data_IF_785387805122
#
_entry.id   IF_785387805122
#
_cell.length_a   1.000
_cell.length_b   1.000
_cell.length_c   1.000
_cell.angle_alpha   90.00
_cell.angle_beta   90.00
_cell.angle_gamma   90.00
#
_symmetry.space_group_name_H-M   'P 1'
#
loop_
_entity.id
_entity.type
_entity.pdbx_description
1 polymer ?
#
# COMPACT_ATOMS: atom_id res chain seq x y z
N UNK A 1 0.19 4.27 -8.64
CA UNK A 1 -0.07 4.64 -7.38
C UNK A 1 0.84 4.88 -6.26
N UNK A 2 0.87 6.67 -6.27
CA UNK A 2 2.38 7.03 -5.38
C UNK A 2 1.52 6.82 -3.49
N UNK A 3 2.58 6.94 -2.97
CA UNK A 3 2.48 6.92 -1.76
C UNK A 3 2.98 7.96 -1.34
N UNK A 4 3.01 9.19 -0.37
CA UNK A 4 3.74 10.37 0.42
C UNK A 4 3.74 10.15 1.65
N UNK A 5 4.86 9.58 2.51
CA UNK A 5 4.90 9.63 4.06
C UNK A 5 5.38 11.22 4.41
N UNK A 6 4.41 11.83 5.44
CA UNK A 6 4.80 12.79 6.20
C UNK A 6 4.41 12.84 7.45
N UNK A 7 5.16 13.27 8.61
CA UNK A 7 4.86 13.61 9.63
C UNK A 7 4.00 14.62 9.96
N UNK A 8 3.16 14.70 10.71
CA UNK A 8 2.60 15.86 11.62
C UNK A 8 3.13 16.52 12.22
N UNK A 9 2.70 18.24 12.66
CA UNK A 9 3.41 19.04 13.41
C UNK A 9 2.01 19.72 14.20
N UNK A 10 1.44 19.53 15.30
CA UNK A 10 0.76 20.33 15.64
C UNK A 10 0.95 21.35 16.64
N UNK A 11 0.85 22.94 15.97
CA UNK A 11 0.97 23.86 16.99
C UNK A 11 0.48 23.55 18.71
N UNK A 12 -1.18 22.97 18.95
CA UNK A 12 -0.96 22.77 20.13
C UNK A 12 -0.81 21.34 20.74
N UNK A 13 -1.20 21.15 22.00
CA UNK A 13 -1.24 19.76 22.74
C UNK A 13 -2.80 19.10 22.42
N UNK A 14 -3.49 20.25 22.57
CA UNK A 14 -5.01 19.95 22.38
C UNK A 14 -5.56 19.63 21.22
N UNK A 15 -4.88 20.36 20.03
CA UNK A 15 -5.44 19.75 18.69
C UNK A 15 -5.14 18.61 18.18
N UNK A 16 -3.61 17.86 18.47
CA UNK A 16 -3.17 16.66 18.51
C UNK A 16 -4.13 15.61 19.53
N UNK A 17 -4.35 16.02 20.54
CA UNK A 17 -5.34 15.21 21.54
C UNK A 17 -7.10 14.97 20.66
N UNK A 18 -7.09 16.13 20.14
CA UNK A 18 -8.55 15.89 19.48
C UNK A 18 -8.84 14.94 18.06
N UNK A 19 -7.38 15.28 17.38
CA UNK A 19 -7.47 13.77 16.03
C UNK A 19 -6.62 12.75 16.78
N UNK A 20 -6.29 12.62 18.37
CA UNK A 20 -6.15 11.25 18.52
C UNK A 20 -7.08 10.38 18.97
N UNK A 21 -8.14 11.07 19.22
CA UNK A 21 -9.62 10.91 20.01
C UNK A 21 -10.45 10.16 18.82
N UNK A 22 -10.06 11.09 17.70
CA UNK A 22 -11.18 11.20 16.47
C UNK A 22 -10.11 9.56 15.95
N UNK A 23 -8.93 10.03 15.46
CA UNK A 23 -8.17 8.22 15.62
C UNK A 23 -8.65 6.71 16.16
N UNK A 24 -9.11 7.05 17.38
CA UNK A 24 -9.69 6.18 18.41
C UNK A 24 -10.96 5.43 18.26
N UNK A 25 -11.33 6.53 18.25
CA UNK A 25 -13.41 6.21 17.97
C UNK A 25 -13.41 5.67 16.30
N UNK A 26 -12.43 6.69 15.64
CA UNK A 26 -12.48 5.71 13.81
C UNK A 26 -12.28 4.19 13.79
N UNK A 27 -11.03 4.33 14.53
CA UNK A 27 -10.35 2.85 14.75
C UNK A 27 -11.38 1.66 15.68
N UNK A 28 -12.37 2.33 16.78
CA UNK A 28 -12.91 1.04 17.15
C UNK A 28 -14.73 0.70 16.15
N UNK A 29 -14.93 1.65 15.60
CA UNK A 29 -15.46 1.87 14.43
C UNK A 29 -15.56 0.88 13.61
N UNK A 30 -14.45 0.71 13.27
CA UNK A 30 -13.69 -0.08 11.85
C UNK A 30 -14.06 -1.34 12.39
N UNK A 31 -13.22 -2.04 13.44
CA UNK A 31 -13.10 -2.68 14.71
C UNK A 31 -14.61 -3.47 14.42
N UNK A 32 -15.66 -2.54 15.19
CA UNK A 32 -17.27 -2.88 15.16
C UNK A 32 -17.81 -3.44 13.83
N UNK A 33 -17.94 -2.45 12.86
CA UNK A 33 -18.02 -2.42 11.84
C UNK A 33 -17.85 -3.96 10.93
N UNK A 34 -16.40 -4.15 11.39
CA UNK A 34 -15.64 -6.11 11.10
C UNK A 34 -16.75 -6.63 11.27
N UNK A 35 -16.88 -6.83 13.12
CA UNK A 35 -17.28 -7.54 13.51
C UNK A 35 -19.10 -7.69 13.24
N UNK A 36 -20.00 -6.40 12.97
CA UNK A 36 -21.25 -6.66 12.11
C UNK A 36 -21.44 -7.14 11.12
N UNK A 37 -19.90 -7.03 10.15
CA UNK A 37 -20.02 -7.13 8.64
C UNK A 37 -20.11 -8.94 8.52
N UNK A 38 -19.61 -9.70 9.35
CA UNK A 38 -19.14 -11.33 9.84
C UNK A 38 -20.98 -11.39 10.31
N UNK A 39 -21.12 -10.72 11.27
CA UNK A 39 -22.98 -11.48 11.35
C UNK A 39 -24.00 -11.14 10.11
N UNK A 40 -23.60 -10.02 8.95
CA UNK A 40 -24.64 -10.45 7.69
C UNK A 40 -24.86 -9.08 7.77
N UNK A 41 -24.67 -7.78 9.12
CA UNK A 41 -24.90 -6.80 8.58
C UNK A 41 -25.07 -6.02 7.26
N UNK A 42 -25.36 -5.24 6.71
CA UNK A 42 -25.82 -4.48 5.28
C UNK A 42 -24.64 -2.96 5.73
N UNK A 43 -24.10 -2.54 4.87
CA UNK A 43 -23.39 -1.16 5.08
C UNK A 43 -23.85 0.03 5.46
N UNK A 44 -25.66 -0.45 4.81
CA UNK A 44 -26.70 0.86 4.53
C UNK A 44 -27.26 1.18 6.05
N UNK A 45 -27.07 -0.11 6.67
CA UNK A 45 -28.01 0.00 7.91
C UNK A 45 -26.78 0.29 9.53
N UNK A 46 -25.76 -0.46 9.11
CA UNK A 46 -24.19 0.22 9.89
C UNK A 46 -23.85 1.79 9.75
N UNK A 47 -24.36 2.76 8.19
CA UNK A 47 -24.00 3.50 8.27
C UNK A 47 -24.63 4.45 9.13
N UNK A 48 -26.04 3.98 9.02
CA UNK A 48 -26.65 5.12 9.82
C UNK A 48 -26.32 4.95 11.05
N UNK A 49 -26.54 3.63 12.24
CA UNK A 49 -26.18 3.30 13.23
C UNK A 49 -24.76 3.88 13.78
N UNK A 50 -23.98 3.47 12.70
CA UNK A 50 -22.55 4.24 13.86
C UNK A 50 -21.98 5.36 13.72
N UNK A 51 -22.72 6.28 13.11
CA UNK A 51 -22.11 7.84 13.00
C UNK A 51 -23.02 7.98 14.51
N UNK A 52 -23.65 7.71 15.36
CA UNK A 52 -24.29 8.07 16.96
C UNK A 52 -23.45 7.67 17.65
N UNK A 53 -23.61 5.80 17.40
CA UNK A 53 -22.62 5.18 18.28
C UNK A 53 -21.22 5.98 18.39
N UNK A 54 -20.38 6.32 17.89
CA UNK A 54 -18.74 6.79 17.09
C UNK A 54 -18.63 8.31 17.59
N UNK A 55 -19.94 9.12 16.87
CA UNK A 55 -19.49 10.11 17.19
C UNK A 55 -18.81 10.57 16.16
N UNK A 56 -19.14 10.02 14.71
CA UNK A 56 -18.08 10.20 13.61
C UNK A 56 -19.07 10.13 12.61
N UNK A 57 -18.67 11.71 11.80
CA UNK A 57 -19.30 12.12 10.41
C UNK A 57 -19.71 10.71 9.72
N UNK A 58 -20.86 10.70 8.59
CA UNK A 58 -21.09 10.04 7.81
C UNK A 58 -20.18 9.35 6.46
N UNK A 59 -19.16 10.17 6.40
CA UNK A 59 -18.22 9.96 5.78
C UNK A 59 -17.12 8.92 6.22
N UNK A 60 -16.76 9.08 7.76
CA UNK A 60 -15.49 8.60 8.75
C UNK A 60 -16.22 7.02 8.80
N UNK A 61 -17.67 6.99 8.81
CA UNK A 61 -18.16 5.87 9.22
C UNK A 61 -17.90 5.07 7.95
N UNK A 62 -18.42 5.53 6.88
CA UNK A 62 -18.75 4.81 6.02
C UNK A 62 -16.77 4.47 5.12
N UNK A 63 -15.94 5.28 5.31
CA UNK A 63 -14.79 4.49 5.18
C UNK A 63 -13.90 4.09 6.04
N UNK A 64 -14.55 3.34 7.22
CA UNK A 64 -14.43 2.43 8.49
C UNK A 64 -15.38 1.17 7.98
N UNK A 65 -16.18 1.26 7.41
CA UNK A 65 -16.59 -0.01 6.86
C UNK A 65 -15.86 -0.49 5.59
N UNK A 66 -15.69 0.74 4.71
CA UNK A 66 -15.36 -0.31 3.67
C UNK A 66 -13.85 -0.30 4.18
N UNK A 67 -13.43 -0.23 4.88
CA UNK A 67 -11.67 -0.35 5.29
C UNK A 67 -11.81 -2.00 5.97
N UNK A 68 -12.76 -2.01 6.88
CA UNK A 68 -13.43 -3.46 7.48
C UNK A 68 -13.53 -4.46 6.45
N UNK A 69 -14.84 -4.00 5.81
CA UNK A 69 -14.98 -5.11 4.85
C UNK A 69 -13.55 -5.51 3.58
N UNK A 70 -13.07 -4.26 3.38
CA UNK A 70 -11.53 -4.82 2.64
C UNK A 70 -10.66 -6.03 3.29
N UNK A 71 -10.64 -5.48 5.08
CA UNK A 71 -9.80 -6.14 5.78
C UNK A 71 -10.52 -7.82 5.49
N UNK A 72 -12.03 -7.97 5.48
CA UNK A 72 -13.01 -9.46 5.51
C UNK A 72 -12.63 -9.90 4.32
N UNK A 73 -12.70 -9.31 2.95
CA UNK A 73 -12.34 -9.81 1.76
C UNK A 73 -11.15 -10.11 1.68
N UNK A 74 -9.99 -9.36 1.96
CA UNK A 74 -8.53 -10.33 1.71
C UNK A 74 -8.69 -11.17 2.84
N UNK A 75 -9.37 -11.52 4.23
CA UNK A 75 -8.80 -13.00 4.83
C UNK A 75 -9.70 -13.64 3.92
N UNK A 76 -10.69 -13.59 3.34
CA UNK A 76 -11.35 -14.91 2.65
C UNK A 76 -10.89 -15.26 0.92
N UNK A 77 -9.86 -13.78 0.65
CA UNK A 77 -9.15 -14.65 -0.25
C UNK A 77 -7.71 -15.20 -0.13
N UNK A 78 -7.42 -15.07 1.29
CA UNK A 78 -6.39 -15.92 1.87
C UNK A 78 -6.57 -16.92 2.27
N UNK A 79 -8.00 -17.56 2.22
CA UNK A 79 -8.39 -18.58 3.10
C UNK A 79 -8.54 -19.29 4.72
N UNK A 80 -8.11 -17.60 4.88
CA UNK A 80 -8.05 -17.17 6.58
C UNK A 80 -9.05 -17.51 7.12
N UNK A 81 -9.73 -17.62 8.26
CA UNK A 81 -11.00 -17.94 9.19
C UNK A 81 -11.12 -16.25 9.24
N UNK A 82 -12.03 -15.90 9.00
CA UNK A 82 -12.29 -14.18 9.38
C UNK A 82 -12.75 -14.03 10.76
N UNK A 83 -13.56 -15.02 11.75
CA UNK A 83 -13.53 -15.08 12.98
C UNK A 83 -12.08 -14.71 13.71
N UNK A 84 -11.04 -15.00 13.37
CA UNK A 84 -9.73 -15.10 13.85
C UNK A 84 -8.61 -13.82 13.74
N UNK A 85 -9.11 -12.98 13.01
CA UNK A 85 -8.36 -11.54 12.82
C UNK A 85 -8.49 -11.14 14.11
N UNK A 86 -6.99 -10.32 13.76
CA UNK A 86 -6.24 -10.18 15.01
C UNK A 86 -6.05 -8.65 15.03
N UNK A 87 -7.24 -7.36 15.37
CA UNK A 87 -6.38 -5.95 14.65
C UNK A 87 -5.59 -5.90 16.02
N UNK A 88 -4.64 -4.85 15.30
CA UNK A 88 -2.86 -4.53 15.76
C UNK A 88 -1.98 -5.47 15.68
N UNK A 89 -2.03 -6.16 14.84
CA UNK A 89 -1.11 -6.77 14.24
C UNK A 89 -1.09 -8.17 14.66
N UNK A 90 -1.29 -9.64 14.48
CA UNK A 90 -0.96 -11.02 15.06
C UNK A 90 -0.18 -11.31 16.16
N UNK A 91 1.20 -10.61 14.90
CA UNK A 91 2.77 -10.90 15.58
C UNK A 91 2.99 -10.23 16.92
N UNK A 92 2.47 -9.38 16.88
CA UNK A 92 2.97 -8.16 18.16
C UNK A 92 1.40 -8.49 19.66
N UNK A 93 0.55 -9.31 18.62
CA UNK A 93 -0.09 -9.46 19.97
C UNK A 93 0.51 -11.12 20.52
N UNK A 94 1.04 -11.84 19.54
CA UNK A 94 1.40 -13.04 20.07
C UNK A 94 2.40 -12.64 21.11
N UNK A 95 3.64 -11.49 20.95
CA UNK A 95 4.64 -10.95 21.33
C UNK A 95 4.17 -10.74 22.65
N UNK A 96 3.48 -10.34 22.89
CA UNK A 96 2.38 -9.61 24.53
C UNK A 96 1.97 -11.26 24.83
N UNK A 97 1.68 -12.06 24.72
CA UNK A 97 1.42 -13.16 24.96
C UNK A 97 2.29 -14.05 26.04
N UNK A 98 3.81 -13.45 25.52
CA UNK A 98 4.61 -14.39 26.19
C UNK A 98 5.17 -13.69 27.26
N UNK A 99 5.39 -14.13 28.07
CA UNK A 99 5.93 -14.07 29.78
C UNK A 99 7.57 -13.62 30.08
N UNK A 100 8.42 -13.81 28.90
CA UNK A 100 9.58 -13.51 29.07
C UNK A 100 10.28 -12.32 28.76
N UNK A 101 9.68 -11.13 28.05
CA UNK A 101 9.07 -9.83 27.65
C UNK A 101 8.87 -8.94 29.01
N UNK A 102 9.66 -8.69 29.66
CA UNK A 102 9.49 -7.42 30.69
C UNK A 102 9.57 -6.07 31.13
N UNK A 103 9.22 -5.30 32.23
CA UNK A 103 10.02 -3.97 31.76
C UNK A 103 9.65 -3.27 31.00
N UNK A 104 10.90 -2.32 30.54
CA UNK A 104 10.80 -1.08 29.54
C UNK A 104 10.18 -2.11 27.83
N UNK A 105 10.66 -3.01 27.61
CA UNK A 105 10.50 -3.74 26.40
C UNK A 105 9.23 -4.07 26.04
N UNK A 106 8.37 -4.51 27.55
CA UNK A 106 7.38 -5.05 27.54
C UNK A 106 6.01 -3.82 27.52
N UNK A 107 6.83 -2.45 28.29
CA UNK A 107 5.55 -1.57 27.77
C UNK A 107 5.76 -0.95 26.31
N UNK A 108 6.98 -0.97 25.76
CA UNK A 108 7.06 -0.34 24.11
C UNK A 108 6.21 -1.10 23.22
N UNK A 109 6.06 -2.67 23.40
CA UNK A 109 5.61 -3.59 22.46
C UNK A 109 4.10 -3.32 23.17
N UNK A 110 3.55 -3.19 24.06
CA UNK A 110 2.01 -2.76 24.44
C UNK A 110 1.51 -1.48 23.70
N UNK A 111 2.94 -0.46 23.87
CA UNK A 111 2.86 0.86 23.01
C UNK A 111 2.11 0.88 21.97
N UNK A 112 2.96 0.12 21.32
CA UNK A 112 2.86 -0.22 19.55
C UNK A 112 1.95 -0.60 19.23
N UNK A 113 1.25 -1.95 19.94
CA UNK A 113 0.52 -2.30 19.85
C UNK A 113 -1.02 -1.58 20.09
N UNK A 114 -1.51 -0.86 21.04
CA UNK A 114 -2.14 0.26 21.12
C UNK A 114 -2.40 1.12 20.05
N UNK A 115 -1.20 1.66 19.84
CA UNK A 115 -1.36 2.33 18.32
C UNK A 115 -1.56 2.22 17.18
N UNK A 116 -1.07 0.47 16.63
CA UNK A 116 -1.72 0.10 15.51
C UNK A 116 -3.36 -0.54 15.39
N UNK A 117 -3.65 -0.46 17.03
CA UNK A 117 -5.05 -0.93 16.85
C UNK A 117 -6.40 0.03 17.10
N UNK A 118 -5.86 1.40 17.49
CA UNK A 118 -6.01 2.04 17.92
C UNK A 118 -5.99 3.85 17.49
N UNK A 119 -4.88 3.83 16.70
CA UNK A 119 -3.77 5.10 16.30
C UNK A 119 -4.24 4.87 14.67
N UNK A 120 -5.55 4.78 13.98
CA UNK A 120 -5.61 4.94 12.44
C UNK A 120 -6.78 6.19 12.20
N UNK A 121 -6.64 6.40 11.14
CA UNK A 121 -7.74 7.36 10.28
C UNK A 121 -7.63 6.70 9.04
N UNK A 122 -8.47 6.76 8.37
CA UNK A 122 -9.04 6.98 6.94
C UNK A 122 -9.44 7.66 6.64
N UNK A 123 -9.09 8.60 5.51
CA UNK A 123 -10.17 8.92 4.40
C UNK A 123 -9.69 8.97 2.70
N UNK A 124 -11.39 8.74 2.10
CA UNK A 124 -11.04 9.35 0.67
C UNK A 124 -11.42 10.32 0.02
N UNK A 125 -10.87 10.75 -0.69
CA UNK A 125 -11.38 12.22 -1.63
C UNK A 125 -12.27 11.29 -2.58
N UNK A 126 -13.16 12.48 -2.87
CA UNK A 126 -14.25 12.82 -4.12
C UNK A 126 -13.90 13.67 -5.43
N UNK A 127 -14.00 13.17 -6.29
CA UNK A 127 -13.47 14.19 -7.60
C UNK A 127 -15.00 15.43 -7.75
N UNK A 128 -16.06 15.26 -7.07
CA UNK A 128 -17.27 16.01 -7.13
C UNK A 128 -16.82 16.86 -5.88
N UNK A 129 -15.79 16.82 -4.63
CA UNK A 129 -15.69 17.78 -3.70
C UNK A 129 -14.13 18.42 -4.00
N UNK A 130 -13.63 17.99 -4.90
CA UNK A 130 -12.00 18.23 -5.50
C UNK A 130 -10.90 18.50 -4.18
N UNK A 131 -10.94 16.69 -4.58
CA UNK A 131 -10.08 16.29 -3.62
C UNK A 131 -10.79 15.47 -2.21
N UNK A 132 -10.23 15.76 -1.13
CA UNK A 132 -10.58 15.18 0.50
C UNK A 132 -11.13 16.14 1.47
N UNK A 133 -12.39 15.90 2.01
CA UNK A 133 -13.34 16.66 2.66
C UNK A 133 -12.85 16.78 4.37
N UNK A 134 -12.51 15.46 4.17
CA UNK A 134 -12.43 15.15 6.16
C UNK A 134 -11.04 15.10 6.24
N UNK A 135 -9.98 15.02 4.81
CA UNK A 135 -8.02 15.34 5.51
C UNK A 135 -7.47 16.06 4.36
N UNK A 136 -8.32 17.52 4.40
CA UNK A 136 -7.74 18.33 3.25
C UNK A 136 -6.32 18.99 3.41
N UNK A 137 -5.48 18.72 2.32
CA UNK A 137 -4.20 19.80 1.92
C UNK A 137 -4.67 21.03 1.79
N UNK A 138 -3.67 22.36 2.52
CA UNK A 138 -4.27 23.73 2.30
C UNK A 138 -2.82 24.43 2.31
N UNK A 139 -3.05 25.35 1.24
CA UNK A 139 -1.55 25.71 1.45
C UNK A 139 -1.79 27.43 1.71
N UNK A 140 -0.87 27.31 2.97
CA UNK A 140 -1.00 28.94 3.94
C UNK A 140 0.79 29.98 3.59
N UNK A 141 0.69 30.47 2.20
CA UNK A 141 1.82 31.10 1.91
C UNK A 141 3.06 29.74 1.76
N UNK A 142 3.96 29.29 2.07
CA UNK A 142 5.24 28.32 2.16
C UNK A 142 4.82 27.37 2.91
N UNK A 143 3.73 27.08 4.10
CA UNK A 143 3.33 26.57 4.52
C UNK A 143 2.71 25.58 3.73
N UNK A 144 2.32 24.04 4.51
CA UNK A 144 1.40 22.99 4.02
C UNK A 144 0.86 22.31 4.88
N UNK A 145 -0.21 22.66 4.58
CA UNK A 145 -1.37 22.47 6.14
C UNK A 145 -2.00 20.78 5.81
N UNK A 146 -2.83 20.03 6.97
CA UNK A 146 -3.32 19.20 6.60
C UNK A 146 -4.64 19.81 7.58
N UNK A 147 -5.80 19.93 7.11
CA UNK A 147 -6.92 20.40 7.73
C UNK A 147 -7.44 19.50 7.76
N UNK A 148 -7.71 18.83 9.01
CA UNK A 148 -8.47 17.39 9.34
C UNK A 148 -10.09 17.90 10.23
N UNK A 149 -11.56 17.36 9.37
CA UNK A 149 -12.60 17.38 10.22
C UNK A 149 -12.06 16.15 11.55
N UNK A 150 -12.87 17.27 12.37
CA UNK A 150 -12.95 16.49 13.76
C UNK A 150 -14.04 16.30 14.43
N UNK A 151 -15.34 17.14 13.87
CA UNK A 151 -16.64 17.61 13.80
C UNK A 151 -17.47 17.91 12.96
N UNK A 152 -18.48 18.82 13.52
CA UNK A 152 -19.20 19.27 12.85
C UNK A 152 -18.87 20.97 12.25
N UNK A 153 -18.32 20.89 11.34
CA UNK A 153 -17.89 22.16 10.65
C UNK A 153 -16.16 22.62 11.45
N UNK A 154 -16.24 21.66 12.82
CA UNK A 154 -14.66 21.81 13.39
C UNK A 154 -13.46 21.21 12.64
N UNK A 155 -12.54 21.66 12.73
CA UNK A 155 -10.96 21.46 11.84
C UNK A 155 -10.05 21.42 13.00
N UNK A 156 -9.28 20.75 12.55
CA UNK A 156 -8.16 20.75 13.64
C UNK A 156 -6.74 21.14 12.21
N UNK A 157 -5.85 21.85 12.02
CA UNK A 157 -5.11 22.11 11.42
C UNK A 157 -3.51 21.82 11.87
N UNK A 158 -3.02 20.71 11.11
CA UNK A 158 -1.42 20.12 10.89
C UNK A 158 -0.67 21.20 9.93
N UNK A 159 0.40 21.29 10.35
CA UNK A 159 1.77 21.52 9.27
C UNK A 159 2.29 20.18 8.79
N UNK A 160 2.44 19.85 7.91
CA UNK A 160 2.99 19.05 7.45
C UNK A 160 4.59 19.04 6.88
N UNK A 161 5.11 17.88 7.65
CA UNK A 161 6.53 17.72 7.81
C UNK A 161 6.90 16.98 6.52
N UNK A 162 6.77 16.62 5.45
CA UNK A 162 7.69 16.15 4.11
C UNK A 162 8.72 15.75 4.86
N UNK A 163 9.08 14.32 4.74
CA UNK A 163 10.62 14.23 4.93
C UNK A 163 11.43 14.18 3.38
N UNK A 164 12.63 14.05 3.42
CA UNK A 164 13.32 14.59 1.66
C UNK A 164 13.59 12.71 1.50
N UNK A 165 13.41 12.67 0.34
CA UNK A 165 13.65 10.91 -0.47
C UNK A 165 14.85 11.82 -1.43
N UNK A 166 16.42 11.29 -1.22
CA UNK A 166 17.61 11.38 -2.19
C UNK A 166 17.30 9.72 -3.12
N UNK A 167 16.98 9.72 -3.96
CA UNK A 167 17.00 8.78 -4.87
C UNK A 167 18.36 8.90 -5.95
N UNK A 168 19.10 8.26 -6.21
CA UNK A 168 20.13 8.38 -6.87
C UNK A 168 20.63 9.77 -7.35
N UNK A 169 21.01 10.57 -6.62
CA UNK A 169 21.00 11.79 -6.50
C UNK A 169 20.38 12.69 -6.92
N UNK A 170 19.19 12.40 -7.47
CA UNK A 170 17.63 13.39 -7.67
C UNK A 170 17.27 13.68 -6.51
N UNK A 171 16.94 14.79 -5.86
CA UNK A 171 16.29 15.36 -5.04
C UNK A 171 14.67 15.54 -5.23
N UNK A 172 13.93 15.08 -4.53
CA UNK A 172 12.81 14.57 -4.92
C UNK A 172 11.70 15.49 -3.64
N UNK A 173 11.77 16.95 -4.17
CA UNK A 173 10.70 17.96 -2.65
C UNK A 173 9.46 17.28 -2.69
N UNK A 174 9.17 16.42 -1.68
CA UNK A 174 8.10 15.71 -1.05
C UNK A 174 7.11 16.97 -1.46
N UNK A 175 7.10 18.40 -0.72
CA UNK A 175 6.07 18.95 -0.17
C UNK A 175 5.68 19.57 -1.96
N UNK A 176 6.69 19.76 -2.77
CA UNK A 176 6.15 20.38 -4.34
C UNK A 176 4.77 19.46 -4.47
N UNK A 177 5.15 17.93 -4.42
CA UNK A 177 4.20 17.05 -4.81
C UNK A 177 2.91 17.26 -4.02
N UNK A 178 3.36 17.33 -2.72
CA UNK A 178 1.72 17.85 -1.92
C UNK A 178 0.80 19.03 -2.65
N UNK A 179 1.53 20.16 -2.80
CA UNK A 179 1.30 21.24 -3.62
C UNK A 179 1.00 21.14 -5.00
N UNK A 180 1.15 20.13 -5.53
CA UNK A 180 0.46 19.80 -6.95
C UNK A 180 -0.79 18.76 -6.36
N UNK A 181 -0.85 17.95 -5.71
CA UNK A 181 -1.70 17.26 -5.30
C UNK A 181 -3.30 18.61 -4.63
N UNK A 182 -2.83 19.58 -3.84
CA UNK A 182 -3.38 20.71 -3.45
C UNK A 182 -4.21 21.33 -4.49
N UNK A 183 -3.40 21.75 -5.70
CA UNK A 183 -4.27 22.29 -6.71
C UNK A 183 -4.57 21.80 -8.06
N UNK A 184 -4.34 20.83 -8.13
CA UNK A 184 -4.88 19.40 -9.27
C UNK A 184 -6.57 19.38 -9.04
N UNK A 185 -6.88 19.47 -7.23
CA UNK A 185 -8.07 18.94 -7.41
C UNK A 185 -8.69 17.57 -7.53
N UNK A 186 -7.28 16.63 -7.83
CA UNK A 186 -7.69 15.17 -7.92
C UNK A 186 -8.25 14.64 -6.73
N UNK A 187 -8.94 13.44 -6.56
CA UNK A 187 -9.16 12.68 -5.30
C UNK A 187 -7.77 12.15 -4.70
N UNK A 188 -7.71 12.07 -3.94
CA UNK A 188 -6.53 11.14 -2.80
C UNK A 188 -7.01 10.96 -1.83
N UNK A 189 -6.48 9.90 -1.54
CA UNK A 189 -6.71 9.19 0.05
C UNK A 189 -5.81 9.40 1.04
N UNK A 190 -6.46 9.71 2.51
CA UNK A 190 -5.20 9.80 3.55
C UNK A 190 -5.10 8.95 4.58
N UNK A 191 -4.57 8.54 4.90
CA UNK A 191 -4.24 7.48 5.88
C UNK A 191 -3.29 8.28 7.07
N UNK A 192 -3.97 8.61 8.38
CA UNK A 192 -2.93 8.53 9.69
C UNK A 192 -2.94 7.20 10.27
N UNK A 193 -1.87 7.50 10.80
CA UNK A 193 -1.14 6.55 11.56
C UNK A 193 -0.42 7.02 13.11
N UNK A 194 -0.31 6.86 14.08
CA UNK A 194 0.26 6.83 14.92
C UNK A 194 1.13 5.86 15.45
N UNK A 195 2.69 6.56 15.73
CA UNK A 195 3.88 5.73 15.78
C UNK A 195 4.40 6.38 16.91
N UNK A 196 4.95 5.96 17.96
CA UNK A 196 5.93 6.26 19.09
C UNK A 196 5.24 7.63 19.24
N UNK A 197 4.02 8.08 19.42
CA UNK A 197 3.43 9.16 19.86
C UNK A 197 3.44 9.84 18.92
N UNK A 198 3.69 9.98 17.70
CA UNK A 198 3.97 10.91 16.67
C UNK A 198 2.85 10.77 15.32
N UNK A 199 2.20 11.15 14.65
CA UNK A 199 1.04 11.07 13.87
C UNK A 199 1.94 11.29 12.60
N UNK A 200 1.88 10.37 11.31
CA UNK A 200 2.28 10.23 10.67
C UNK A 200 0.74 10.13 9.60
N UNK A 201 0.90 10.77 8.60
CA UNK A 201 -0.23 10.83 6.91
C UNK A 201 0.78 10.30 6.05
N UNK A 202 -0.21 9.42 4.84
CA UNK A 202 0.43 8.66 4.11
C UNK A 202 -0.45 9.00 3.00
N UNK A 203 -0.35 10.21 1.92
CA UNK A 203 -1.10 10.66 0.72
C UNK A 203 -0.60 9.86 -0.15
N UNK A 204 -1.80 9.46 -0.72
CA UNK A 204 -1.96 8.26 -2.10
C UNK A 204 -2.90 8.51 -2.94
N UNK A 205 -2.09 9.00 -4.03
CA UNK A 205 -3.14 9.11 -5.38
C UNK A 205 -2.66 8.51 -6.18
N UNK A 206 -3.40 8.29 -7.35
CA UNK A 206 -3.58 7.80 -8.62
C UNK A 206 -2.48 8.23 -9.75
N UNK A 207 -1.50 7.46 -10.07
CA UNK A 207 -0.56 7.78 -10.50
C UNK A 207 -1.31 7.73 -12.68
N UNK A 208 -1.71 8.75 -13.05
CA UNK A 208 -1.79 8.72 -14.56
C UNK A 208 -0.38 8.05 -15.20
N UNK A 209 -0.12 6.94 -15.73
CA UNK A 209 0.50 6.61 -17.04
C UNK A 209 -0.17 7.49 -18.11
N UNK A 210 1.13 7.82 -18.99
CA UNK A 210 0.61 8.02 -20.04
C UNK A 210 0.53 6.80 -20.55
N UNK A 211 -0.46 7.30 -21.85
CA UNK A 211 -1.22 6.22 -22.91
C UNK A 211 0.20 5.39 -23.22
N UNK A 212 0.27 3.88 -23.67
CA UNK A 212 1.19 3.04 -24.32
C UNK A 212 1.18 3.38 -25.47
N UNK A 213 2.56 4.32 -26.04
CA UNK A 213 2.97 4.13 -27.30
C UNK A 213 3.00 2.49 -28.27
N UNK A 214 4.01 1.85 -27.39
CA UNK A 214 4.11 0.75 -28.02
C UNK A 214 2.99 -0.26 -28.09
N UNK A 215 2.45 -0.86 -29.25
CA UNK A 215 1.37 -1.77 -29.07
C UNK A 215 1.89 -3.24 -29.77
N UNK A 216 1.38 -4.01 -29.52
CA UNK A 216 1.41 -5.42 -30.68
C UNK A 216 1.44 -5.59 -31.77
N UNK A 217 1.07 -4.26 -32.57
CA UNK A 217 1.26 -3.60 -34.32
C UNK A 217 2.93 -4.00 -34.47
N UNK A 218 3.24 -3.48 -33.61
CA UNK A 218 4.96 -3.47 -33.84
C UNK A 218 5.90 -5.08 -33.47
N UNK A 219 4.53 -6.15 -33.23
CA UNK A 219 5.24 -7.26 -32.64
C UNK A 219 5.49 -7.38 -31.52
N UNK A 220 6.13 -8.66 -30.93
CA UNK A 220 6.08 -8.91 -29.40
C UNK A 220 7.33 -9.39 -29.35
N UNK A 221 7.63 -9.02 -27.87
CA UNK A 221 8.60 -10.16 -27.18
C UNK A 221 8.19 -11.22 -25.71
N UNK A 222 8.19 -12.34 -26.57
CA UNK A 222 7.84 -12.96 -25.43
C UNK A 222 8.68 -13.61 -24.46
N UNK A 223 8.52 -13.49 -22.87
CA UNK A 223 9.26 -13.69 -22.14
C UNK A 223 8.52 -15.00 -21.04
N UNK A 224 9.80 -16.03 -21.44
CA UNK A 224 9.85 -17.33 -20.65
C UNK A 224 10.74 -17.07 -19.58
N UNK A 225 9.82 -17.15 -18.35
CA UNK A 225 10.82 -17.42 -16.83
C UNK A 225 11.28 -18.43 -16.25
N UNK A 226 11.85 -19.37 -17.34
CA UNK A 226 12.62 -20.92 -16.85
C UNK A 226 13.03 -20.95 -16.31
N UNK A 227 12.57 -21.98 -14.35
CA UNK A 227 13.24 -21.85 -13.24
C UNK A 227 14.68 -22.47 -13.85
N UNK A 228 15.30 -23.39 -14.97
CA UNK A 228 16.36 -24.24 -15.10
C UNK A 228 16.53 -23.86 -16.62
N UNK A 229 17.77 -23.57 -17.15
CA UNK A 229 19.34 -23.25 -16.11
C UNK A 229 19.35 -21.43 -15.51
N UNK A 230 17.93 -21.22 -15.08
CA UNK A 230 17.84 -19.60 -14.10
C UNK A 230 18.20 -18.68 -15.04
N UNK A 231 17.55 -18.88 -16.70
CA UNK A 231 17.98 -17.65 -17.19
C UNK A 231 16.23 -17.40 -17.68
N UNK A 232 16.20 -15.85 -18.08
CA UNK A 232 14.71 -15.56 -18.80
C UNK A 232 15.22 -15.66 -20.27
N UNK A 233 14.44 -16.65 -20.66
CA UNK A 233 14.64 -16.91 -22.10
C UNK A 233 13.38 -16.02 -23.34
N UNK A 234 13.60 -15.40 -24.13
CA UNK A 234 13.09 -14.24 -24.84
C UNK A 234 13.51 -14.52 -26.47
N UNK A 235 11.90 -14.19 -26.80
CA UNK A 235 12.09 -14.77 -28.14
C UNK A 235 11.11 -13.10 -29.00
N UNK A 236 11.49 -12.23 -29.40
CA UNK A 236 10.94 -11.30 -30.32
C UNK A 236 10.13 -12.07 -31.75
N UNK A 237 8.91 -11.34 -32.14
CA UNK A 237 8.44 -11.60 -33.58
C UNK A 237 8.18 -9.91 -33.91
N UNK A 238 7.86 -10.48 -34.91
CA UNK A 238 6.98 -9.57 -35.90
C UNK A 238 5.71 -9.37 -35.73
N UNK A 239 4.58 -8.70 -35.84
CA UNK A 239 3.23 -8.33 -36.54
C UNK A 239 2.47 -9.29 -36.76
N UNK A 240 3.36 -10.52 -37.41
CA UNK A 240 2.64 -11.80 -37.89
C UNK A 240 2.49 -12.95 -37.35
N UNK A 241 3.58 -12.92 -36.22
CA UNK A 241 3.97 -14.02 -35.67
C UNK A 241 5.65 -14.66 -35.65
N UNK A 242 6.06 -14.42 -37.06
CA UNK A 242 7.39 -14.84 -37.31
C UNK A 242 8.83 -14.22 -36.62
N UNK A 243 9.03 -15.22 -36.25
CA UNK A 243 10.46 -15.29 -35.32
C UNK A 243 11.71 -14.30 -35.70
N UNK A 244 12.00 -13.93 -35.44
CA UNK A 244 13.47 -11.97 -35.05
C UNK A 244 14.32 -12.75 -34.94
N UNK A 245 14.28 -13.01 -33.74
CA UNK A 245 15.57 -12.85 -32.54
C UNK A 245 14.94 -13.65 -31.58
N UNK A 246 16.19 -14.46 -30.69
CA UNK A 246 15.99 -14.89 -29.36
C UNK A 246 17.75 -15.01 -28.67
N UNK A 247 16.91 -14.82 -26.97
CA UNK A 247 18.12 -15.12 -26.82
C UNK A 247 17.75 -15.32 -25.29
N UNK A 248 18.98 -15.65 -24.14
CA UNK A 248 18.44 -15.96 -23.14
C UNK A 248 19.86 -14.89 -22.18
N UNK A 249 18.94 -14.36 -20.76
CA UNK A 249 19.08 -13.13 -19.77
C UNK A 249 19.82 -13.98 -18.86
N UNK A 250 20.85 -14.87 -18.37
CA UNK A 250 21.78 -15.21 -17.23
C UNK A 250 21.57 -14.60 -16.00
N UNK A 251 20.63 -15.20 -14.57
CA UNK A 251 20.97 -14.71 -13.56
C UNK A 251 21.31 -15.30 -12.55
N UNK A 252 22.60 -15.09 -12.57
CA UNK A 252 23.07 -15.79 -11.45
C UNK A 252 23.47 -15.28 -10.26
N UNK A 253 22.92 -14.34 -10.03
CA UNK A 253 22.45 -13.20 -8.96
C UNK A 253 21.58 -13.79 -7.68
N UNK A 254 20.37 -14.17 -8.97
CA UNK A 254 19.59 -14.79 -8.22
C UNK A 254 19.81 -16.40 -7.18
N UNK A 255 21.03 -16.77 -7.51
CA UNK A 255 21.72 -18.36 -7.37
C UNK A 255 21.77 -18.03 -5.36
N UNK A 256 22.13 -17.09 -5.20
CA UNK A 256 22.80 -16.95 -3.62
C UNK A 256 22.57 -15.72 -3.49
N UNK A 257 22.17 -15.60 -2.14
CA UNK A 257 21.93 -14.14 -1.61
C UNK A 257 20.55 -13.84 -0.40
N UNK A 258 21.26 -12.52 0.18
CA UNK A 258 20.04 -12.59 1.13
C UNK A 258 18.23 -12.20 0.36
N UNK A 259 16.96 -12.05 0.61
CA UNK A 259 15.72 -12.03 0.32
C UNK A 259 16.01 -10.58 -0.21
N UNK A 260 16.75 -9.90 0.14
CA UNK A 260 16.69 -8.35 -0.21
C UNK A 260 17.91 -8.30 -1.44
N UNK A 261 19.02 -9.17 -1.39
CA UNK A 261 20.00 -9.23 -2.89
C UNK A 261 19.42 -9.45 -4.06
N UNK A 262 18.43 -10.55 -4.13
CA UNK A 262 18.01 -11.24 -4.82
C UNK A 262 16.17 -10.18 -5.02
N UNK A 263 15.43 -9.26 -4.29
CA UNK A 263 14.59 -8.55 -4.50
C UNK A 263 15.11 -7.38 -5.43
N UNK A 264 16.37 -6.95 -5.09
CA UNK A 264 17.21 -5.74 -5.60
C UNK A 264 17.52 -6.38 -7.55
N UNK A 265 17.90 -7.52 -7.53
CA UNK A 265 18.40 -7.84 -9.03
C UNK A 265 17.27 -8.21 -9.82
N UNK A 266 16.18 -8.74 -8.95
CA UNK A 266 14.87 -8.68 -9.93
C UNK A 266 14.56 -7.29 -10.39
N UNK A 267 14.70 -6.51 -9.48
CA UNK A 267 14.18 -5.45 -10.24
C UNK A 267 15.22 -4.97 -11.55
N UNK A 268 16.51 -5.64 -11.64
CA UNK A 268 17.57 -4.79 -12.46
C UNK A 268 17.25 -5.76 -13.67
N UNK A 269 16.64 -6.60 -13.52
CA UNK A 269 16.47 -8.03 -14.82
C UNK A 269 15.41 -7.29 -15.61
N UNK A 270 14.17 -6.98 -14.59
CA UNK A 270 13.02 -6.48 -15.17
C UNK A 270 13.46 -5.19 -16.10
N UNK A 271 14.14 -4.33 -15.45
CA UNK A 271 14.10 -3.01 -15.71
C UNK A 271 15.65 -3.15 -17.83
N UNK A 272 16.29 -4.27 -17.54
CA UNK A 272 16.74 -4.47 -18.80
C UNK A 272 15.94 -5.42 -19.93
N UNK A 273 14.62 -6.35 -19.30
CA UNK A 273 13.88 -6.68 -20.14
C UNK A 273 13.13 -5.38 -20.52
N UNK A 274 12.50 -4.82 -19.73
CA UNK A 274 11.70 -3.29 -20.41
C UNK A 274 12.77 -2.50 -20.90
N UNK A 275 13.63 -2.06 -20.91
CA UNK A 275 14.58 -1.83 -22.08
C UNK A 275 15.09 -2.05 -23.01
N UNK A 276 15.42 -3.24 -23.44
CA UNK A 276 14.94 -4.15 -24.57
C UNK A 276 13.93 -4.11 -25.40
N UNK A 277 12.75 -4.09 -24.86
CA UNK A 277 11.32 -3.65 -25.64
C UNK A 277 11.25 -2.49 -25.93
N UNK A 278 11.67 -1.55 -25.07
CA UNK A 278 11.85 -0.15 -25.55
C UNK A 278 12.55 -0.08 -26.92
N UNK A 279 13.41 -0.65 -26.45
CA UNK A 279 14.86 -0.13 -27.73
C UNK A 279 14.39 -0.71 -29.20
N UNK A 280 13.26 -1.99 -29.29
CA UNK A 280 13.11 -2.75 -30.59
C UNK A 280 11.31 -2.39 -30.16
N UNK A 281 11.24 -1.29 -29.94
CA UNK A 281 9.71 -0.95 -29.80
C UNK A 281 8.71 -1.75 -30.05
N UNK A 282 9.03 -3.28 -29.11
CA UNK A 282 7.43 -4.32 -29.28
C UNK A 282 7.31 -4.58 -27.59
N UNK A 283 5.66 -4.48 -27.20
CA UNK A 283 5.17 -5.32 -26.75
C UNK A 283 5.91 -6.26 -26.11
N UNK A 284 5.62 -6.49 -24.66
CA UNK A 284 6.15 -7.44 -24.08
C UNK A 284 4.89 -8.56 -23.47
N UNK A 285 4.78 -9.84 -23.81
CA UNK A 285 4.04 -11.22 -23.60
C UNK A 285 4.61 -11.66 -22.28
N UNK A 286 4.13 -12.09 -21.74
CA UNK A 286 4.41 -12.70 -20.36
C UNK A 286 3.56 -14.29 -19.83
N UNK A 287 4.01 -15.06 -19.95
CA UNK A 287 2.77 -16.52 -19.48
C UNK A 287 2.08 -16.06 -17.78
N UNK A 288 0.86 -16.17 -18.27
CA UNK A 288 -0.07 -16.08 -16.89
C UNK A 288 0.07 -17.21 -16.20
N UNK A 289 0.32 -16.88 -15.22
CA UNK A 289 0.84 -18.12 -14.31
C UNK A 289 -0.28 -17.89 -13.19
N UNK A 290 -1.32 -18.62 -12.98
CA UNK A 290 -2.21 -18.61 -12.05
C UNK A 290 -1.50 -19.28 -11.08
N UNK A 291 -0.95 -18.73 -9.84
CA UNK A 291 -0.24 -19.04 -8.47
C UNK A 291 -1.41 -19.55 -7.70
N UNK A 292 -2.28 -20.90 -8.29
CA UNK A 292 -3.29 -21.39 -6.78
C UNK A 292 -2.94 -21.68 -5.86
N UNK A 293 -2.01 -21.54 -5.30
CA UNK A 293 -1.00 -21.86 -4.20
C UNK A 293 0.18 -21.81 -3.64
N UNK A 294 0.75 -20.47 -3.20
CA UNK A 294 1.53 -20.38 -2.50
C UNK A 294 2.72 -20.99 -2.17
N UNK A 295 1.76 -21.97 -1.11
CA UNK A 295 2.13 -22.95 -0.21
C UNK A 295 2.61 -22.52 1.17
N UNK A 296 2.21 -23.35 2.01
CA UNK A 296 2.93 -22.93 3.76
C UNK A 296 4.11 -22.83 3.83
N UNK A 297 4.50 -22.33 4.67
CA UNK A 297 5.77 -22.27 5.20
C UNK A 297 6.45 -23.80 5.50
N UNK A 298 6.68 -25.03 4.47
CA UNK A 298 7.08 -26.33 4.91
C UNK A 298 6.34 -27.18 3.96
N UNK A 299 5.27 -26.90 3.03
CA UNK A 299 4.82 -27.55 2.13
C UNK A 299 5.37 -28.19 0.68
N UNK A 300 6.71 -27.33 0.16
CA UNK A 300 7.92 -27.66 -0.77
C UNK A 300 8.74 -27.67 0.18
N UNK A 301 9.70 -28.85 0.91
CA UNK A 301 10.62 -28.56 1.10
C UNK A 301 12.13 -29.09 0.96
N UNK A 302 12.30 -28.44 -0.37
CA UNK A 302 13.18 -28.43 -1.01
C UNK A 302 14.03 -26.74 -1.35
N UNK A 303 15.83 -26.78 -1.74
CA UNK A 303 16.22 -25.83 -2.54
C UNK A 303 15.51 -25.76 -3.65
N UNK A 304 15.07 -26.34 -4.57
CA UNK A 304 14.72 -26.61 -6.12
C UNK A 304 13.15 -25.93 -5.78
N UNK A 305 12.35 -26.11 -5.04
CA UNK A 305 11.40 -25.83 -5.33
C UNK A 305 10.85 -24.31 -4.97
N UNK A 306 11.83 -23.74 -3.69
CA UNK A 306 12.05 -22.05 -3.08
C UNK A 306 12.74 -21.04 -4.65
N UNK A 307 13.45 -22.09 -5.84
CA UNK A 307 13.91 -21.81 -6.32
C UNK A 307 13.12 -21.54 -7.66
N UNK A 308 12.08 -21.55 -7.97
CA UNK A 308 11.26 -22.11 -9.24
C UNK A 308 9.64 -20.85 -8.28
N UNK A 309 9.43 -20.35 -7.63
CA UNK A 309 8.68 -19.25 -6.95
C UNK A 309 9.26 -18.06 -6.96
N UNK A 310 10.99 -18.25 -6.85
CA UNK A 310 11.37 -17.07 -7.01
C UNK A 310 11.40 -16.09 -8.25
N UNK A 311 11.95 -16.72 -9.26
CA UNK A 311 11.88 -16.21 -10.62
C UNK A 311 10.07 -15.63 -11.15
N UNK A 312 9.50 -16.56 -10.88
CA UNK A 312 7.78 -15.74 -11.00
C UNK A 312 7.22 -14.63 -10.58
N UNK A 313 8.14 -13.98 -9.87
CA UNK A 313 7.94 -12.52 -9.34
C UNK A 313 8.76 -11.53 -9.45
N UNK A 314 9.45 -11.37 -10.76
CA UNK A 314 9.77 -10.45 -11.43
C UNK A 314 8.57 -9.35 -11.39
N UNK A 315 8.54 -8.16 -11.22
CA UNK A 315 7.32 -7.73 -11.37
C UNK A 315 7.51 -6.83 -12.76
N UNK A 316 7.00 -7.38 -13.79
CA UNK A 316 6.82 -6.16 -14.83
C UNK A 316 5.76 -5.09 -14.52
N UNK A 317 6.37 -3.74 -14.59
CA UNK A 317 5.92 -2.34 -14.69
C UNK A 317 4.30 -2.78 -15.87
N UNK A 318 3.44 -2.68 -15.39
CA UNK A 318 2.57 -1.96 -16.15
C UNK A 318 2.91 -0.88 -16.92
N UNK A 319 3.12 -0.51 -17.97
CA UNK A 319 3.57 0.86 -19.21
C UNK A 319 2.03 0.21 -20.29
#
# INVERSE_FOLDING_TARGET
MITIQAKLIFDSSEDKQTVFDLMRRWSACMRYAYKRLLEGHKRNELKKQLQGIFNLNSRYVDYAIMKANSVLKSCKERGENPRKVIFGGRELFEKLQKRHINGRAYRKLQREWQEKRKGNLYSRGDRSKKGNLNTRIEIDGSLTKLRINVGEREYVYASIQPGWKVKAGTYTDRNMLLQVISISGEPYSVELKLKNGKIYAYFTVEEVFPPSTITRANGVIGIDTNAYPRHVAWAETDKNGQLLSYGEILMPELESGSSYKREYYKWQYAHMIVQMAKEKQKTIVVEKLDMKNKGRRGDFSGRKSRRIRLLLSIPFPHF
#
